data_IF_747079974447
#
_entry.id   IF_747079974447
#
_cell.length_a   1.000
_cell.length_b   1.000
_cell.length_c   1.000
_cell.angle_alpha   90.00
_cell.angle_beta   90.00
_cell.angle_gamma   90.00
#
_symmetry.space_group_name_H-M   'P 1'
#
loop_
_entity.id
_entity.type
_entity.pdbx_description
1 polymer ?
#
# COMPACT_ATOMS: atom_id res chain seq x y z
N UNK A 1 -24.24 9.16 -0.99
CA UNK A 1 -22.31 8.99 -0.80
C UNK A 1 -22.40 9.93 0.65
N UNK A 2 -22.03 9.02 1.78
CA UNK A 2 -21.69 9.76 3.12
C UNK A 2 -20.37 11.18 2.83
N UNK A 3 -20.30 12.17 3.65
CA UNK A 3 -19.38 13.08 2.88
C UNK A 3 -18.40 12.54 3.39
N UNK A 4 -18.05 11.19 4.21
CA UNK A 4 -16.72 10.55 4.95
C UNK A 4 -15.68 9.92 3.49
N UNK A 5 -16.83 9.35 2.55
CA UNK A 5 -16.94 8.84 1.95
C UNK A 5 -16.24 9.16 0.34
N UNK A 6 -16.80 10.61 0.07
CA UNK A 6 -15.95 11.38 -1.13
C UNK A 6 -14.64 12.02 -0.89
N UNK A 7 -14.73 12.29 0.57
CA UNK A 7 -13.25 12.80 1.44
C UNK A 7 -12.11 11.70 1.31
N UNK A 8 -12.71 10.69 1.27
CA UNK A 8 -11.46 9.40 1.15
C UNK A 8 -11.14 9.22 -0.14
N UNK A 9 -12.12 8.70 -1.35
CA UNK A 9 -12.35 8.62 -2.39
C UNK A 9 -11.81 9.93 -3.10
N UNK A 10 -11.49 11.53 -3.25
CA UNK A 10 -11.04 12.08 -3.56
C UNK A 10 -9.29 12.19 -2.76
N UNK A 11 -9.13 12.01 -1.29
CA UNK A 11 -7.69 11.79 -0.75
C UNK A 11 -6.98 10.38 -1.81
N UNK A 12 -7.48 9.68 -1.99
CA UNK A 12 -6.78 8.43 -2.39
C UNK A 12 -6.45 8.77 -4.29
N UNK A 13 -7.68 9.56 -4.85
CA UNK A 13 -7.32 10.23 -5.73
C UNK A 13 -5.91 11.11 -5.89
N UNK A 14 -5.72 11.70 -5.53
CA UNK A 14 -4.78 12.67 -5.49
C UNK A 14 -3.14 11.90 -4.59
N UNK A 15 -3.18 11.23 -4.06
CA UNK A 15 -2.46 10.19 -3.82
C UNK A 15 -2.01 9.15 -5.24
N UNK A 16 -2.69 9.10 -5.49
CA UNK A 16 -2.43 8.26 -6.79
C UNK A 16 -2.06 8.99 -8.15
N UNK A 17 -2.33 10.13 -8.66
CA UNK A 17 -1.62 10.97 -9.08
C UNK A 17 -0.28 11.39 -8.46
N UNK A 18 -0.12 11.42 -6.95
CA UNK A 18 1.47 11.71 -6.88
C UNK A 18 2.74 10.25 -6.97
N UNK A 19 1.93 9.43 -6.96
CA UNK A 19 2.41 7.95 -6.96
C UNK A 19 3.04 7.84 -8.20
N UNK A 20 2.09 8.27 -9.48
CA UNK A 20 2.82 8.00 -10.36
C UNK A 20 4.01 9.34 -10.99
N UNK A 21 4.27 10.53 -10.48
CA UNK A 21 5.41 11.25 -10.19
C UNK A 21 5.84 11.19 -8.83
N UNK A 22 6.92 9.87 -8.84
CA UNK A 22 7.37 9.64 -8.07
C UNK A 22 7.94 10.71 -7.75
N UNK A 23 8.74 11.05 -5.98
CA UNK A 23 9.78 11.84 -5.28
C UNK A 23 10.70 11.46 -5.50
N UNK A 24 12.25 12.65 -6.15
CA UNK A 24 12.90 11.74 -5.94
C UNK A 24 13.89 11.67 -4.32
N UNK A 25 13.28 12.58 -3.52
CA UNK A 25 13.68 12.66 -2.09
C UNK A 25 13.16 11.40 -1.28
N UNK A 26 13.98 10.69 -0.26
CA UNK A 26 13.71 9.57 0.38
C UNK A 26 12.37 10.10 1.73
N UNK A 27 12.85 10.87 2.12
CA UNK A 27 11.43 11.69 2.97
C UNK A 27 10.53 11.86 2.66
N UNK A 28 10.41 12.55 1.40
CA UNK A 28 8.81 12.86 0.99
C UNK A 28 8.10 11.70 -0.15
N UNK A 29 9.56 10.49 -0.16
CA UNK A 29 8.38 9.71 -0.78
C UNK A 29 7.68 8.60 0.77
N UNK A 30 8.50 8.23 1.49
CA UNK A 30 8.32 7.73 2.91
C UNK A 30 7.12 8.48 3.52
N UNK A 31 6.78 9.65 3.45
CA UNK A 31 5.80 10.74 3.48
C UNK A 31 4.66 9.95 2.78
N UNK A 32 4.60 10.30 1.69
CA UNK A 32 3.95 9.73 0.44
C UNK A 32 3.27 8.71 0.78
N UNK A 33 3.87 7.11 0.60
CA UNK A 33 3.95 6.30 1.36
C UNK A 33 2.96 5.99 2.41
N UNK A 34 3.49 6.63 3.67
CA UNK A 34 2.44 6.66 4.76
C UNK A 34 1.15 7.54 4.30
N UNK A 35 0.88 8.44 3.72
CA UNK A 35 -0.52 9.07 3.54
C UNK A 35 -1.20 7.76 2.44
N UNK A 36 -0.12 7.31 1.40
CA UNK A 36 -1.48 6.13 1.04
C UNK A 36 -1.57 5.37 1.45
N UNK A 37 -0.93 4.78 2.70
CA UNK A 37 -1.19 3.48 3.42
C UNK A 37 -2.55 3.66 4.36
N UNK A 38 -2.62 5.22 5.28
CA UNK A 38 -3.41 5.48 6.09
C UNK A 38 -5.02 5.71 5.55
N UNK A 39 -4.58 6.18 3.78
CA UNK A 39 -6.20 6.31 3.28
C UNK A 39 -6.70 4.95 2.79
N UNK A 40 -5.63 3.70 2.46
CA UNK A 40 -6.19 2.30 2.18
C UNK A 40 -6.48 1.49 3.12
N UNK A 41 -5.65 1.92 4.27
CA UNK A 41 -6.41 1.38 6.00
C UNK A 41 -7.92 1.53 6.29
N UNK A 42 -8.29 2.82 5.78
CA UNK A 42 -9.69 3.22 6.06
C UNK A 42 -10.92 2.70 4.76
N UNK A 43 -10.10 2.12 3.97
CA UNK A 43 -11.10 1.30 3.12
C UNK A 43 -11.80 -0.01 3.44
N UNK A 44 -12.89 0.28 2.87
CA UNK A 44 -13.75 -1.81 3.36
C UNK A 44 -13.12 -2.57 2.19
N UNK A 45 -13.14 -3.62 2.43
CA UNK A 45 -12.95 -4.86 1.58
C UNK A 45 -14.43 -4.93 0.46
N UNK A 46 -13.87 -5.09 -0.88
CA UNK A 46 -15.13 -4.85 -1.86
C UNK A 46 -15.59 -3.69 -1.82
N UNK A 47 -15.08 -2.64 -1.97
CA UNK A 47 -15.56 -1.05 -2.23
C UNK A 47 -16.23 -1.46 -3.68
N UNK A 48 -17.19 0.01 -3.60
CA UNK A 48 -17.74 0.41 -4.39
C UNK A 48 -17.31 0.47 -6.10
N UNK A 49 -18.06 0.16 -7.60
CA UNK A 49 -17.11 0.15 -8.69
C UNK A 49 -16.58 1.81 -8.64
N UNK A 50 -17.22 2.69 -8.64
CA UNK A 50 -16.09 3.77 -8.47
C UNK A 50 -15.11 4.11 -7.04
N UNK A 51 -15.52 3.57 -6.19
CA UNK A 51 -14.06 3.75 -5.15
C UNK A 51 -13.00 2.84 -5.39
N UNK A 52 -13.43 1.62 -6.49
CA UNK A 52 -12.30 0.54 -7.04
C UNK A 52 -11.58 1.82 -8.21
N UNK A 53 -12.61 2.15 -9.46
CA UNK A 53 -12.09 3.04 -10.39
C UNK A 53 -11.20 3.72 -9.75
N UNK A 54 -11.27 4.25 -9.14
CA UNK A 54 -10.23 5.89 -8.37
C UNK A 54 -9.24 5.36 -7.50
N UNK A 55 -9.20 4.15 -7.08
CA UNK A 55 -8.02 3.77 -6.15
C UNK A 55 -7.27 2.78 -7.40
N UNK A 56 -7.41 2.51 -8.43
CA UNK A 56 -6.85 1.66 -9.52
C UNK A 56 -5.65 1.99 -9.67
N UNK A 57 -5.63 3.84 -10.26
CA UNK A 57 -4.14 4.30 -10.93
C UNK A 57 -3.24 3.84 -9.96
N UNK A 58 -3.61 4.31 -7.99
CA UNK A 58 -2.84 4.28 -7.07
C UNK A 58 -2.25 3.20 -6.79
N UNK A 59 -2.66 2.06 -7.21
CA UNK A 59 -2.52 0.25 -7.20
C UNK A 59 -1.27 0.39 -8.21
N UNK A 60 -2.56 0.76 -9.14
CA UNK A 60 -0.68 0.09 -10.20
C UNK A 60 0.25 0.99 -10.22
N UNK A 61 0.35 2.36 -9.94
CA UNK A 61 1.53 3.05 -9.29
C UNK A 61 2.17 2.26 -8.44
N UNK A 62 1.59 1.62 -7.30
CA UNK A 62 2.16 1.32 -6.35
C UNK A 62 2.98 -0.08 -6.32
N UNK A 63 2.89 -1.09 -7.60
CA UNK A 63 3.38 -1.96 -8.23
C UNK A 63 4.36 -1.96 -8.88
N UNK A 64 4.09 -0.65 -9.98
CA UNK A 64 5.20 -0.02 -11.01
C UNK A 64 6.71 -0.60 -10.57
N UNK A 65 6.94 -1.14 -11.60
CA UNK A 65 8.85 -1.48 -11.66
C UNK A 65 9.69 -0.54 -10.88
N UNK A 66 9.21 0.86 -11.29
CA UNK A 66 10.39 2.06 -10.65
C UNK A 66 9.79 1.76 -8.91
N UNK A 67 9.00 0.98 -8.38
CA UNK A 67 9.02 1.46 -6.57
C UNK A 67 9.21 -0.32 -6.11
N UNK A 68 9.02 -1.12 -7.07
CA UNK A 68 9.50 -2.83 -6.51
C UNK A 68 10.93 -2.98 -6.38
N UNK A 69 11.78 -3.11 -5.42
CA UNK A 69 12.91 -3.53 -5.42
C UNK A 69 13.69 -2.00 -5.11
N UNK A 70 13.13 -1.04 -4.29
CA UNK A 70 14.00 -0.09 -3.90
C UNK A 70 14.79 -0.50 -2.68
N UNK A 71 16.10 0.45 -3.35
CA UNK A 71 17.20 0.58 -2.66
C UNK A 71 17.32 0.70 -0.54
N UNK A 72 16.27 1.39 -0.81
CA UNK A 72 16.27 1.53 0.44
C UNK A 72 15.16 0.49 1.42
N UNK A 73 15.35 -0.06 2.50
CA UNK A 73 14.64 -1.02 3.03
C UNK A 73 13.28 -0.12 3.63
N UNK A 74 13.33 1.02 4.07
CA UNK A 74 12.64 1.28 4.82
C UNK A 74 11.27 1.95 3.69
N UNK A 75 11.54 2.11 2.64
CA UNK A 75 11.01 2.44 1.06
C UNK A 75 9.92 1.29 0.87
N UNK A 76 10.54 -0.39 0.97
CA UNK A 76 10.07 -1.53 0.69
C UNK A 76 9.28 -2.21 1.32
N UNK A 77 9.28 -1.87 2.83
CA UNK A 77 8.62 -1.86 3.78
C UNK A 77 7.31 -1.12 3.36
N UNK A 78 7.43 -0.04 3.38
CA UNK A 78 6.29 1.55 3.34
C UNK A 78 5.41 0.63 2.00
N UNK A 79 6.21 0.31 1.38
CA UNK A 79 5.27 -0.56 -0.12
C UNK A 79 4.26 -1.23 0.54
N UNK A 80 5.32 -2.52 0.94
CA UNK A 80 4.69 -3.62 1.01
C UNK A 80 3.83 -3.26 2.00
N UNK A 81 3.57 -2.15 3.23
CA UNK A 81 2.58 -1.80 4.23
C UNK A 81 1.31 -1.01 3.30
N UNK A 82 1.65 -0.78 2.32
CA UNK A 82 0.12 -0.66 1.08
C UNK A 82 -0.27 -1.25 0.63
N UNK A 83 0.58 -2.38 0.11
CA UNK A 83 -0.15 -3.43 -0.92
C UNK A 83 -0.38 -4.24 -0.04
N UNK A 84 -0.44 -4.92 0.98
CA UNK A 84 -1.42 -5.80 1.99
C UNK A 84 -2.25 -5.35 2.47
N UNK A 85 -2.88 -3.66 2.54
CA UNK A 85 -3.81 -3.24 2.20
C UNK A 85 -4.85 -3.35 1.11
N UNK A 86 -3.93 -3.03 -0.11
CA UNK A 86 -4.77 -3.44 -1.04
C UNK A 86 -5.02 -4.93 -1.34
N UNK A 87 -4.16 -5.51 -1.23
CA UNK A 87 -4.77 -7.12 -0.92
C UNK A 87 -6.59 -7.31 -0.08
N UNK A 88 -5.95 -7.08 1.32
CA UNK A 88 -7.45 -6.76 1.74
C UNK A 88 -8.55 -6.07 1.34
N UNK A 89 -8.51 -4.93 0.40
CA UNK A 89 -9.68 -4.20 -0.03
C UNK A 89 -9.83 -4.90 -1.29
N UNK A 90 -9.50 -5.74 -2.00
CA UNK A 90 -9.66 -6.67 -3.04
C UNK A 90 -10.33 -7.97 -2.55
N UNK A 91 -9.98 -8.82 -1.85
CA UNK A 91 -9.77 -9.90 -1.68
C UNK A 91 -11.65 -10.00 -1.59
N UNK A 92 -12.41 -11.23 -1.69
CA UNK A 92 -11.85 -12.32 -1.87
C UNK A 92 -11.24 -12.04 -3.64
N UNK A 93 -11.37 -11.22 -3.98
CA UNK A 93 -10.81 -10.92 -5.71
C UNK A 93 -9.38 -11.03 -5.72
N UNK A 94 -8.58 -11.43 -6.22
CA UNK A 94 -6.84 -10.97 -6.51
C UNK A 94 -7.27 -9.62 -7.34
N UNK A 95 -6.29 -8.77 -6.95
CA UNK A 95 -5.71 -7.71 -7.75
C UNK A 95 -5.38 -7.54 -9.15
N UNK A 96 -4.80 -8.53 -9.53
CA UNK A 96 -3.55 -8.48 -10.60
C UNK A 96 -3.67 -9.61 -11.00
N UNK A 97 -3.26 -10.23 -12.01
CA UNK A 97 -2.99 -11.17 -12.92
C UNK A 97 -1.53 -11.91 -13.12
N UNK A 98 -0.52 -11.22 -13.16
CA UNK A 98 0.96 -12.05 -13.64
C UNK A 98 1.72 -11.33 -12.26
N UNK A 99 1.70 -9.70 -12.00
CA UNK A 99 2.28 -9.58 -11.09
C UNK A 99 2.21 -9.39 -9.20
N UNK A 100 1.15 -10.63 -9.07
CA UNK A 100 1.09 -11.10 -7.95
C UNK A 100 2.27 -11.71 -7.13
N UNK A 101 2.87 -12.32 -7.86
CA UNK A 101 4.37 -13.22 -7.14
C UNK A 101 5.58 -12.32 -6.61
N UNK A 102 5.97 -11.24 -6.91
CA UNK A 102 6.62 -9.84 -6.64
C UNK A 102 5.66 -9.24 -5.63
N UNK A 103 4.31 -9.17 -5.39
CA UNK A 103 3.68 -8.69 -4.44
C UNK A 103 3.67 -9.36 -2.64
N UNK A 104 3.81 -10.50 -3.17
CA UNK A 104 3.78 -11.76 -2.15
C UNK A 104 5.33 -11.69 -1.65
N UNK A 105 6.19 -11.79 -2.54
CA UNK A 105 7.13 -11.69 -2.10
C UNK A 105 8.23 -10.80 -1.06
N UNK A 106 7.43 -9.22 -1.64
CA UNK A 106 7.85 -8.28 -0.50
C UNK A 106 6.72 -8.05 0.81
N UNK A 107 6.06 -8.59 0.62
CA UNK A 107 4.91 -8.81 1.71
C UNK A 107 5.53 -9.55 2.92
N UNK A 108 6.50 -10.65 2.18
CA UNK A 108 6.56 -12.23 3.18
C UNK A 108 8.01 -11.41 3.47
N UNK A 109 9.12 -10.98 2.90
CA UNK A 109 10.14 -9.90 2.78
C UNK A 109 9.82 -9.29 4.09
N UNK A 110 8.65 -8.19 4.19
CA UNK A 110 8.90 -7.82 5.17
C UNK A 110 9.18 -8.09 6.86
N UNK A 111 8.09 -9.66 6.76
CA UNK A 111 8.17 -10.71 8.10
C UNK A 111 9.87 -10.93 8.62
N UNK A 112 11.02 -11.07 7.28
CA UNK A 112 12.13 -10.94 7.74
C UNK A 112 12.62 -9.87 9.06
N UNK A 113 13.24 -10.18 9.73
CA UNK A 113 13.37 -9.09 11.05
C UNK A 113 12.50 -8.66 12.14
N UNK A 114 11.23 -9.51 11.99
CA UNK A 114 9.89 -8.94 12.99
C UNK A 114 10.78 -9.62 14.77
N UNK A 115 12.18 -9.58 14.87
CA UNK A 115 12.68 -10.08 16.18
C UNK A 115 13.71 -8.79 16.45
N UNK A 116 13.73 -7.85 14.99
CA UNK A 116 14.17 -6.42 15.43
C UNK A 116 13.45 -5.38 15.87
N UNK A 117 12.95 -5.93 16.97
CA UNK A 117 12.00 -4.65 17.73
C UNK A 117 12.52 -3.10 17.91
N UNK A 118 13.55 -2.65 17.84
CA UNK A 118 14.13 -1.44 17.65
C UNK A 118 14.52 -1.11 16.14
N UNK A 119 14.23 -1.67 15.45
CA UNK A 119 13.81 -1.40 14.49
C UNK A 119 12.78 -0.05 13.72
N UNK A 120 13.38 0.90 12.95
CA UNK A 120 11.94 1.94 12.55
C UNK A 120 11.52 1.48 12.00
N UNK A 121 10.84 0.56 11.49
CA UNK A 121 10.07 0.04 10.71
C UNK A 121 9.17 -1.16 11.50
N UNK A 122 9.96 -1.85 12.72
CA UNK A 122 9.00 -2.25 13.51
C UNK A 122 6.96 -2.60 13.29
N UNK A 123 7.26 -1.53 13.68
CA UNK A 123 5.64 -1.18 14.03
C UNK A 123 5.21 -1.10 12.05
N UNK A 124 5.67 -1.09 11.18
CA UNK A 124 4.79 -1.03 9.97
C UNK A 124 5.19 -3.07 9.58
N UNK A 125 6.18 -3.41 10.08
CA UNK A 125 5.98 -4.92 9.57
C UNK A 125 4.94 -5.60 10.85
N UNK A 126 4.66 -4.93 11.72
CA UNK A 126 3.35 -5.41 12.66
C UNK A 126 1.84 -5.37 11.89
N UNK A 127 2.39 -3.96 11.79
CA UNK A 127 0.60 -3.89 10.89
C UNK A 127 0.89 -4.82 9.37
N UNK A 128 1.70 -4.98 8.98
CA UNK A 128 1.58 -5.60 7.44
C UNK A 128 1.42 -7.14 8.03
N UNK A 129 1.69 -7.92 9.14
CA UNK A 129 1.56 -9.10 9.56
C UNK A 129 -0.08 -8.88 10.07
N UNK A 130 -0.91 -8.04 10.75
CA UNK A 130 -1.89 -7.89 11.46
C UNK A 130 -3.12 -7.49 9.97
N UNK A 131 -2.58 -6.62 9.59
CA UNK A 131 -3.21 -6.62 8.11
C UNK A 131 -4.05 -8.24 7.12
N UNK A 132 -2.32 -8.71 6.82
CA UNK A 132 -2.33 -9.98 6.71
C UNK A 132 -3.60 -11.35 7.24
N UNK A 133 -3.42 -10.81 8.51
CA UNK A 133 -3.70 -12.19 9.08
C UNK A 133 -5.70 -11.87 9.11
N UNK A 134 -5.88 -10.62 8.81
CA UNK A 134 -7.26 -10.11 8.85
C UNK A 134 -8.31 -10.66 7.26
N UNK A 135 -7.21 -11.01 6.27
CA UNK A 135 -7.84 -11.74 4.75
C UNK A 135 -7.68 -13.08 4.68
#
# INVERSE_FOLDING_TARGET
>A
MLPDALMLEDGVKDIGNKLVSLPSDLQHLLLLLDKAKNLLSRMEQSPSTSMLTTVQPAMKALIAKDLLGHSDMDVNISIASCLSEITRITAPDAPYDDDIMELFGLIVGAFKNLDEVSSHSFSKRVSILETVAKV
#
